data_IF_024491116239
#
_entry.id   IF_024491116239
#
_cell.length_a   1.000
_cell.length_b   1.000
_cell.length_c   1.000
_cell.angle_alpha   90.00
_cell.angle_beta   90.00
_cell.angle_gamma   90.00
#
_symmetry.space_group_name_H-M   'P 1'
#
loop_
_entity.id
_entity.type
_entity.pdbx_description
1 polymer ?
#
# COMPACT_ATOMS: atom_id res chain seq x y z
N UNK A 1 -9.22 -54.69 -35.23
CA UNK A 1 -8.74 -54.58 -34.38
C UNK A 1 -9.00 -54.76 -32.51
N UNK A 2 -8.65 -55.61 -31.85
CA UNK A 2 -9.62 -55.79 -30.76
C UNK A 2 -9.45 -55.29 -30.07
N UNK A 3 -10.69 -54.92 -29.48
CA UNK A 3 -11.19 -53.92 -28.29
C UNK A 3 -10.61 -54.87 -27.15
N UNK A 4 -9.48 -54.28 -26.79
CA UNK A 4 -8.56 -54.82 -25.17
C UNK A 4 -9.73 -54.31 -24.13
N UNK A 5 -10.47 -54.99 -23.53
CA UNK A 5 -10.99 -54.02 -22.04
C UNK A 5 -10.25 -54.30 -21.15
N UNK A 6 -9.68 -52.90 -20.50
CA UNK A 6 -9.27 -53.16 -19.22
C UNK A 6 -9.43 -53.86 -18.18
N UNK A 7 -8.59 -54.34 -17.09
CA UNK A 7 -8.98 -54.65 -16.37
C UNK A 7 -8.69 -53.58 -14.98
N UNK A 8 -9.75 -53.72 -13.88
CA UNK A 8 -9.84 -52.83 -12.70
C UNK A 8 -8.69 -52.23 -12.51
N UNK A 9 -7.53 -53.27 -11.94
CA UNK A 9 -6.28 -53.02 -11.36
C UNK A 9 -5.60 -51.91 -12.77
N UNK A 10 -5.97 -52.12 -13.73
CA UNK A 10 -5.23 -51.48 -14.65
C UNK A 10 -5.97 -49.90 -15.03
N UNK A 11 -7.29 -49.75 -14.33
CA UNK A 11 -7.78 -48.43 -14.77
C UNK A 11 -7.33 -47.46 -13.53
N UNK A 12 -7.15 -48.47 -12.83
CA UNK A 12 -7.21 -47.53 -10.94
C UNK A 12 -4.97 -47.51 -11.37
N UNK A 13 -4.48 -47.83 -11.75
CA UNK A 13 -2.85 -47.79 -12.06
C UNK A 13 -2.69 -46.35 -12.58
N UNK A 14 -3.54 -46.20 -14.07
CA UNK A 14 -3.68 -45.26 -14.99
C UNK A 14 -4.09 -44.06 -14.24
N UNK A 15 -5.21 -44.25 -13.60
CA UNK A 15 -5.93 -43.14 -12.47
C UNK A 15 -4.92 -42.54 -11.76
N UNK A 16 -4.05 -43.30 -11.23
CA UNK A 16 -2.98 -42.61 -10.10
C UNK A 16 -1.76 -42.14 -10.63
N UNK A 17 -1.20 -42.48 -12.04
CA UNK A 17 -0.02 -42.29 -12.62
C UNK A 17 -0.71 -40.59 -13.50
N UNK A 18 -2.12 -41.14 -13.51
CA UNK A 18 -2.39 -39.39 -14.20
C UNK A 18 -2.55 -38.39 -13.31
N UNK A 19 -3.12 -38.75 -11.68
CA UNK A 19 -3.14 -38.05 -11.01
C UNK A 19 -1.58 -37.44 -10.65
N UNK A 20 -0.75 -38.56 -10.52
CA UNK A 20 0.61 -38.17 -10.07
C UNK A 20 1.10 -36.98 -11.16
N UNK A 21 1.01 -37.47 -12.44
CA UNK A 21 1.81 -36.34 -13.43
C UNK A 21 1.04 -35.18 -13.78
N UNK A 22 -0.40 -35.61 -13.51
CA UNK A 22 -0.89 -33.96 -13.32
C UNK A 22 -0.68 -32.65 -11.79
N UNK A 23 -0.48 -33.62 -10.92
CA UNK A 23 0.13 -32.91 -9.77
C UNK A 23 1.84 -32.00 -10.14
N UNK A 24 2.65 -32.79 -10.91
CA UNK A 24 3.93 -32.82 -11.26
C UNK A 24 3.97 -31.34 -12.14
N UNK A 25 3.07 -31.60 -13.37
CA UNK A 25 2.68 -30.26 -14.98
C UNK A 25 2.25 -29.22 -14.06
N UNK A 26 1.23 -29.06 -12.82
CA UNK A 26 1.16 -28.21 -12.02
C UNK A 26 1.93 -27.10 -11.66
N UNK A 27 2.61 -27.68 -10.75
CA UNK A 27 4.33 -27.74 -10.36
C UNK A 27 4.58 -26.91 -11.23
N UNK A 28 5.32 -27.03 -12.12
CA UNK A 28 6.15 -26.78 -13.07
C UNK A 28 5.52 -25.54 -14.48
N UNK A 29 4.15 -25.87 -14.45
CA UNK A 29 3.64 -24.62 -15.34
C UNK A 29 3.49 -23.63 -14.54
N UNK A 30 3.51 -23.58 -12.87
CA UNK A 30 3.09 -22.64 -11.97
C UNK A 30 4.35 -21.94 -11.76
N UNK A 31 5.73 -22.81 -12.01
CA UNK A 31 7.10 -22.51 -11.97
C UNK A 31 7.54 -21.60 -13.06
N UNK A 32 7.12 -22.12 -14.22
CA UNK A 32 7.10 -21.44 -15.62
C UNK A 32 6.09 -19.79 -15.48
N UNK A 33 4.99 -19.95 -15.34
CA UNK A 33 4.23 -18.44 -15.13
C UNK A 33 4.71 -17.78 -13.58
N UNK A 34 5.56 -18.34 -12.70
CA UNK A 34 6.29 -17.46 -11.67
C UNK A 34 7.22 -16.49 -12.44
N UNK A 35 8.06 -17.67 -13.03
CA UNK A 35 9.27 -17.10 -13.93
C UNK A 35 8.73 -15.79 -15.02
N UNK A 36 7.87 -15.66 -15.77
CA UNK A 36 7.65 -14.97 -16.63
C UNK A 36 7.12 -13.88 -15.91
N UNK A 37 5.78 -13.64 -14.99
CA UNK A 37 5.97 -13.12 -14.56
C UNK A 37 6.60 -12.07 -13.62
N UNK A 38 7.43 -12.33 -13.55
CA UNK A 38 8.88 -11.94 -12.89
C UNK A 38 9.62 -11.29 -13.95
N UNK A 39 9.82 -11.97 -15.19
CA UNK A 39 10.68 -10.79 -15.95
C UNK A 39 9.88 -10.06 -16.56
N UNK A 40 8.42 -10.15 -16.85
CA UNK A 40 7.39 -8.83 -17.15
C UNK A 40 7.15 -7.96 -16.07
N UNK A 41 7.18 -8.09 -14.88
CA UNK A 41 7.57 -7.43 -14.01
C UNK A 41 8.57 -6.22 -13.93
N UNK A 42 9.66 -7.04 -13.97
CA UNK A 42 11.41 -6.48 -13.60
C UNK A 42 10.89 -5.49 -15.51
N UNK A 43 10.88 -5.94 -16.22
CA UNK A 43 10.82 -5.53 -17.74
C UNK A 43 10.09 -4.02 -17.46
N UNK A 44 8.39 -3.74 -16.75
CA UNK A 44 7.94 -2.25 -16.47
C UNK A 44 9.00 -1.50 -15.70
N UNK A 45 9.25 -2.46 -14.75
CA UNK A 45 9.53 -1.85 -13.28
C UNK A 45 11.08 -0.93 -14.14
N UNK A 46 11.57 -1.39 -14.64
CA UNK A 46 12.69 -0.74 -15.07
C UNK A 46 12.16 0.63 -16.11
N UNK A 47 11.44 0.23 -16.46
CA UNK A 47 10.66 1.44 -17.71
C UNK A 47 10.51 2.73 -16.59
N UNK A 48 9.67 1.91 -15.11
CA UNK A 48 8.58 3.09 -14.78
C UNK A 48 9.85 3.59 -14.27
N UNK A 49 10.73 3.35 -13.81
CA UNK A 49 12.23 3.87 -12.93
C UNK A 49 12.60 4.80 -13.62
N UNK A 50 13.19 4.37 -15.22
CA UNK A 50 13.78 4.91 -16.22
C UNK A 50 13.06 6.67 -16.72
N UNK A 51 11.42 6.18 -16.10
CA UNK A 51 10.76 7.34 -16.13
C UNK A 51 10.83 8.28 -15.32
N UNK A 52 10.42 7.87 -13.97
CA UNK A 52 10.58 8.60 -12.80
C UNK A 52 12.06 9.24 -12.80
N UNK A 53 13.02 8.93 -13.24
CA UNK A 53 14.39 9.54 -13.06
C UNK A 53 14.80 10.86 -13.93
N UNK A 54 13.90 10.92 -15.27
CA UNK A 54 13.65 11.80 -16.16
C UNK A 54 12.67 13.19 -16.08
N UNK A 55 11.84 13.04 -14.28
CA UNK A 55 11.14 13.89 -13.79
C UNK A 55 12.15 14.96 -13.05
N UNK A 56 11.92 16.15 -13.26
CA UNK A 56 12.45 17.25 -12.13
C UNK A 56 11.37 17.18 -11.24
N UNK A 57 11.82 16.82 -10.21
CA UNK A 57 10.53 17.10 -9.11
C UNK A 57 10.81 18.50 -8.48
N UNK A 58 10.56 19.10 -8.73
CA UNK A 58 10.04 20.96 -8.10
C UNK A 58 9.27 21.23 -7.59
N UNK A 59 9.51 22.40 -6.88
CA UNK A 59 8.15 22.40 -5.85
C UNK A 59 6.81 22.49 -6.26
N UNK A 60 6.76 22.73 -7.51
CA UNK A 60 4.96 22.65 -8.03
C UNK A 60 4.47 21.12 -8.71
N UNK A 61 5.60 20.77 -8.69
CA UNK A 61 5.50 19.19 -8.86
C UNK A 61 5.07 18.91 -8.08
N UNK A 62 5.73 18.77 -6.67
CA UNK A 62 5.39 18.25 -5.25
C UNK A 62 4.42 18.59 -4.97
N UNK A 63 3.81 19.75 -5.16
CA UNK A 63 2.39 20.14 -4.44
C UNK A 63 1.10 19.23 -5.36
N UNK A 64 1.49 19.60 -6.54
CA UNK A 64 0.64 18.57 -7.25
C UNK A 64 0.33 17.05 -7.00
N UNK A 65 1.33 16.43 -6.68
CA UNK A 65 1.26 15.41 -6.16
C UNK A 65 1.30 15.05 -4.94
N UNK A 66 1.03 16.32 -4.01
CA UNK A 66 0.40 16.52 -2.39
C UNK A 66 -0.76 16.46 -2.62
N UNK A 67 -1.20 17.24 -3.55
CA UNK A 67 -2.94 17.66 -3.12
C UNK A 67 -3.41 16.42 -4.36
N UNK A 68 -2.61 15.70 -5.18
CA UNK A 68 -3.37 14.00 -5.74
C UNK A 68 -3.54 13.15 -4.73
N UNK A 69 -2.79 12.97 -3.93
CA UNK A 69 -2.75 12.32 -3.46
C UNK A 69 -3.66 12.75 -1.88
N UNK A 70 -3.92 13.62 -1.32
CA UNK A 70 -4.68 14.02 -0.88
C UNK A 70 -6.09 13.94 -0.78
N UNK A 71 -6.48 14.15 -2.67
CA UNK A 71 -7.48 14.07 -2.60
C UNK A 71 -8.34 12.80 -2.80
N UNK A 72 -7.22 11.78 -2.73
CA UNK A 72 -7.67 10.19 -3.14
C UNK A 72 -7.56 9.42 -1.64
N UNK A 73 -6.63 9.43 -0.98
CA UNK A 73 -6.77 9.44 0.47
C UNK A 73 -6.97 9.85 1.96
N UNK A 74 -6.74 11.66 1.83
CA UNK A 74 -6.60 12.79 2.66
C UNK A 74 -8.48 12.45 2.96
N UNK A 75 -8.15 13.09 4.35
CA UNK A 75 -9.73 13.75 4.93
C UNK A 75 -10.36 14.52 4.93
N UNK A 76 -11.16 15.19 4.06
CA UNK A 76 -11.35 16.26 3.77
C UNK A 76 -12.60 17.05 4.72
N UNK A 77 -12.64 16.54 5.69
CA UNK A 77 -13.69 16.94 6.52
C UNK A 77 -12.24 18.56 7.28
N UNK A 78 -13.24 19.79 7.86
CA UNK A 78 -12.16 20.57 8.21
C UNK A 78 -11.50 20.30 9.89
N UNK A 79 -10.18 20.91 9.69
CA UNK A 79 -10.08 21.50 10.73
C UNK A 79 -8.12 20.89 10.98
N UNK A 80 -7.77 19.79 9.75
CA UNK A 80 -6.43 18.93 10.12
C UNK A 80 -6.33 18.39 8.63
N UNK A 81 -4.58 18.43 8.31
CA UNK A 81 -4.46 17.60 6.96
C UNK A 81 -3.93 16.07 7.88
N UNK A 82 -5.26 15.18 6.80
CA UNK A 82 -5.08 14.00 7.43
C UNK A 82 -4.93 12.77 6.43
N UNK A 83 -4.18 11.99 6.51
CA UNK A 83 -4.49 10.79 5.66
C UNK A 83 -3.87 9.76 6.11
N UNK A 84 -4.53 8.79 6.05
CA UNK A 84 -4.80 7.37 6.96
C UNK A 84 -3.83 6.50 5.71
N UNK A 85 -2.81 5.63 5.89
CA UNK A 85 -2.50 4.31 5.40
C UNK A 85 -1.85 3.16 5.56
N UNK A 86 -2.41 1.66 5.04
CA UNK A 86 -1.53 1.07 5.28
C UNK A 86 -0.17 0.82 5.09
N UNK A 87 0.16 1.27 3.74
CA UNK A 87 1.33 1.44 2.88
C UNK A 87 2.42 2.27 3.44
N UNK A 88 3.62 1.43 3.96
CA UNK A 88 4.19 2.56 4.79
C UNK A 88 5.25 3.38 3.54
N UNK A 89 5.54 3.40 2.45
CA UNK A 89 5.86 4.12 2.05
C UNK A 89 4.48 5.49 1.23
N UNK A 90 3.40 5.03 1.86
CA UNK A 90 2.46 6.33 1.26
C UNK A 90 2.33 7.70 2.48
N UNK A 91 2.25 6.76 3.90
CA UNK A 91 2.68 7.67 4.72
C UNK A 91 3.43 8.23 5.12
N UNK A 92 4.52 7.85 4.64
CA UNK A 92 6.38 7.85 4.37
C UNK A 92 6.19 9.64 3.77
N UNK A 93 5.68 9.05 2.13
CA UNK A 93 5.96 10.37 1.62
C UNK A 93 5.00 11.35 0.99
N UNK A 94 3.72 10.96 2.71
CA UNK A 94 2.77 12.24 2.42
C UNK A 94 3.77 12.88 3.61
N UNK A 95 4.32 12.52 4.97
CA UNK A 95 5.07 13.23 6.11
C UNK A 95 5.88 14.46 5.08
N UNK A 96 6.78 13.27 4.37
CA UNK A 96 8.38 14.22 3.86
C UNK A 96 8.11 15.01 2.86
N UNK A 97 6.76 15.10 1.87
CA UNK A 97 6.09 16.14 1.06
C UNK A 97 5.37 17.36 2.06
N UNK A 98 5.00 17.15 3.14
CA UNK A 98 4.69 18.56 4.39
C UNK A 98 5.77 18.95 4.63
N UNK A 99 6.44 18.17 4.97
CA UNK A 99 8.09 18.95 5.11
C UNK A 99 8.88 19.39 4.38
N UNK A 100 8.96 18.94 3.60
CA UNK A 100 9.39 19.60 2.07
C UNK A 100 8.87 20.64 1.61
N UNK A 101 7.27 20.91 1.35
CA UNK A 101 7.01 22.30 1.06
C UNK A 101 6.26 22.91 1.99
N UNK A 102 6.33 23.26 3.30
CA UNK A 102 5.87 23.98 4.67
C UNK A 102 6.55 24.12 5.67
N UNK A 103 6.87 25.04 6.14
CA UNK A 103 7.43 25.39 7.15
C UNK A 103 6.47 24.80 8.42
N UNK A 104 7.04 23.40 9.05
CA UNK A 104 6.14 22.70 10.17
C UNK A 104 6.86 23.16 11.57
N UNK A 105 5.52 23.41 12.16
CA UNK A 105 6.02 23.32 13.71
C UNK A 105 5.56 21.63 13.96
N UNK A 106 6.99 20.55 14.15
CA UNK A 106 7.00 19.35 14.61
C UNK A 106 5.50 18.46 15.53
N UNK A 107 5.97 19.58 16.38
CA UNK A 107 4.65 19.10 18.10
C UNK A 107 3.14 19.12 17.11
N UNK A 108 2.99 19.69 16.45
CA UNK A 108 1.70 19.60 15.93
C UNK A 108 0.89 18.13 15.04
N UNK A 109 2.53 17.80 14.79
CA UNK A 109 1.71 15.91 14.48
C UNK A 109 1.28 15.36 15.39
N UNK A 110 0.08 14.60 14.90
CA UNK A 110 -0.24 13.95 15.96
C UNK A 110 -0.57 12.29 15.03
N UNK A 111 -0.63 11.46 15.66
CA UNK A 111 -0.97 9.88 14.77
C UNK A 111 -2.30 9.17 15.25
N UNK A 112 -2.59 7.60 14.88
CA UNK A 112 -3.33 7.37 15.31
C UNK A 112 -3.00 6.53 14.53
N UNK A 113 -3.00 4.79 14.84
CA UNK A 113 -2.91 3.33 14.17
C UNK A 113 -3.78 2.59 14.48
N UNK A 114 -4.13 2.07 13.72
CA UNK A 114 -5.59 0.95 13.76
C UNK A 114 -4.84 0.02 13.17
N UNK A 115 -4.65 -1.26 14.31
CA UNK A 115 -4.26 -2.24 14.26
C UNK A 115 -5.13 -3.84 14.10
N UNK A 116 -4.79 -4.66 14.13
CA UNK A 116 -5.44 -5.86 14.03
C UNK A 116 -5.79 -6.49 15.47
N UNK A 117 -6.37 -7.15 15.75
CA UNK A 117 -6.42 -7.53 17.49
C UNK A 117 -5.23 -8.33 17.94
N UNK A 118 -4.60 -9.27 16.72
CA UNK A 118 -3.26 -10.04 16.97
C UNK A 118 -2.16 -9.03 17.19
N UNK A 119 -2.18 -8.03 17.16
CA UNK A 119 -1.06 -7.15 17.20
C UNK A 119 -0.74 -6.28 18.13
N UNK A 120 0.78 -5.74 18.47
CA UNK A 120 1.12 -5.37 19.90
C UNK A 120 1.13 -4.10 19.87
N UNK A 121 0.36 -2.79 20.14
CA UNK A 121 0.00 -1.35 20.21
C UNK A 121 1.55 -0.94 20.00
N UNK A 122 2.49 -1.21 21.02
CA UNK A 122 3.84 -0.56 21.33
C UNK A 122 4.97 -1.02 19.91
N UNK A 123 4.32 -2.45 19.29
CA UNK A 123 5.13 -2.39 18.41
C UNK A 123 4.81 -1.71 17.19
N UNK A 124 3.63 -1.41 16.95
CA UNK A 124 3.11 -0.63 16.23
C UNK A 124 3.85 0.88 16.17
N UNK A 125 3.53 1.56 17.13
CA UNK A 125 3.86 2.66 17.39
C UNK A 125 5.31 3.03 17.43
N UNK A 126 5.79 2.36 17.80
CA UNK A 126 7.90 1.79 17.31
C UNK A 126 8.25 2.20 15.98
N UNK A 127 7.06 1.06 15.52
CA UNK A 127 7.10 0.79 13.93
C UNK A 127 7.47 1.97 13.07
N UNK A 128 6.11 2.65 13.31
CA UNK A 128 5.43 4.19 12.60
C UNK A 128 6.38 5.77 13.34
N UNK A 129 6.71 5.21 14.38
CA UNK A 129 7.69 6.08 15.15
C UNK A 129 8.99 6.63 13.96
N UNK A 130 9.62 5.10 13.90
CA UNK A 130 10.62 5.15 13.32
C UNK A 130 10.87 5.23 11.97
N UNK A 131 9.94 5.58 11.25
CA UNK A 131 9.34 5.13 10.31
C UNK A 131 9.12 6.99 9.50
N UNK A 132 8.24 7.11 10.24
CA UNK A 132 7.84 9.26 9.86
C UNK A 132 8.68 10.01 10.71
N UNK A 133 9.88 9.51 11.58
CA UNK A 133 10.35 10.42 12.39
C UNK A 133 9.21 11.36 13.13
N UNK A 134 8.52 10.68 13.67
CA UNK A 134 7.79 11.30 14.88
C UNK A 134 8.00 10.76 16.60
N UNK A 135 7.83 11.36 17.27
CA UNK A 135 8.18 10.85 18.90
C UNK A 135 7.32 10.14 19.51
N UNK A 136 7.16 8.62 19.84
CA UNK A 136 6.33 7.84 20.45
C UNK A 136 5.26 8.87 21.21
N UNK A 137 5.35 10.34 21.78
CA UNK A 137 4.78 10.83 22.55
C UNK A 137 3.31 11.69 21.84
N UNK A 138 3.60 11.57 20.82
CA UNK A 138 2.79 12.37 19.24
C UNK A 138 1.62 11.26 18.99
N UNK A 139 2.09 9.85 19.41
CA UNK A 139 0.73 9.12 19.05
C UNK A 139 -0.33 9.21 19.73
N UNK A 140 -1.67 9.27 19.96
CA UNK A 140 -3.04 8.45 20.44
C UNK A 140 -2.79 7.08 20.34
N UNK A 141 -3.70 6.53 21.87
CA UNK A 141 -4.02 5.14 21.90
C UNK A 141 -4.15 4.71 20.62
N UNK A 142 -3.51 3.24 20.11
CA UNK A 142 -3.47 2.39 19.19
C UNK A 142 -4.63 2.03 19.40
N UNK A 143 -5.88 1.90 18.15
CA UNK A 143 -7.07 1.70 18.18
C UNK A 143 -6.74 -0.26 17.75
N UNK A 144 -7.66 -1.31 18.49
CA UNK A 144 -7.46 -2.61 17.78
C UNK A 144 -8.30 -3.20 17.37
N UNK A 145 -8.81 -3.40 15.92
CA UNK A 145 -10.09 -3.77 15.87
C UNK A 145 -10.10 -5.27 16.34
N UNK A 146 -11.33 -5.53 17.09
CA UNK A 146 -11.59 -7.11 17.49
C UNK A 146 -12.34 -7.52 16.84
N UNK A 147 -12.99 -7.03 15.93
CA UNK A 147 -14.03 -7.78 14.93
C UNK A 147 -12.46 -8.81 14.38
N UNK A 148 -11.43 -8.64 14.15
CA UNK A 148 -10.53 -9.85 13.62
C UNK A 148 -9.97 -10.32 14.50
N UNK A 149 -10.51 -10.71 16.12
CA UNK A 149 -9.83 -11.54 17.04
C UNK A 149 -10.19 -13.06 16.55
N UNK A 150 -8.93 -13.96 16.33
CA UNK A 150 -8.80 -15.38 15.93
C UNK A 150 -8.41 -15.37 15.10
N UNK A 151 -8.17 -14.37 13.70
CA UNK A 151 -7.33 -13.99 12.64
C UNK A 151 -5.95 -13.35 12.76
N UNK A 152 -4.67 -14.56 12.32
CA UNK A 152 -3.67 -14.31 12.32
C UNK A 152 -3.15 -13.12 11.12
N UNK A 153 -2.76 -11.67 11.21
CA UNK A 153 -1.89 -11.00 10.64
C UNK A 153 -0.72 -11.13 9.86
N UNK A 154 -0.90 -11.07 8.94
CA UNK A 154 0.44 -10.91 7.80
C UNK A 154 1.48 -10.10 8.94
N UNK A 155 3.06 -11.18 9.17
CA UNK A 155 4.23 -10.49 9.62
C UNK A 155 4.29 -8.87 9.40
N UNK A 156 4.25 -8.54 7.77
CA UNK A 156 4.50 -7.58 7.25
C UNK A 156 3.43 -6.58 7.41
N UNK A 157 2.14 -6.88 7.51
CA UNK A 157 0.94 -5.89 7.96
C UNK A 157 1.49 -4.89 9.20
N UNK A 158 1.44 -3.64 8.94
CA UNK A 158 1.54 -3.18 10.28
C UNK A 158 0.66 -1.97 10.72
N UNK A 159 -0.62 -2.74 10.20
CA UNK A 159 -1.61 -1.76 10.39
C UNK A 159 -2.41 -0.53 9.79
N UNK A 160 -3.20 0.53 10.07
CA UNK A 160 -3.22 1.76 8.98
C UNK A 160 -2.22 2.72 10.26
N UNK A 161 -1.53 3.35 9.64
CA UNK A 161 -1.35 4.95 10.41
C UNK A 161 -1.82 6.37 10.00
N UNK A 162 -2.78 6.70 10.68
CA UNK A 162 -3.48 7.98 10.28
C UNK A 162 -2.73 8.75 10.94
N UNK A 163 -1.95 9.63 10.26
CA UNK A 163 -1.45 10.60 10.47
C UNK A 163 -1.98 11.95 10.17
N UNK A 164 -2.25 12.73 11.31
CA UNK A 164 -2.59 14.03 11.24
C UNK A 164 -1.70 15.51 11.55
N UNK A 165 -1.82 16.63 10.81
CA UNK A 165 -1.29 17.65 10.91
C UNK A 165 -2.11 18.83 10.88
N UNK A 166 -2.24 18.90 12.46
CA UNK A 166 -2.97 20.49 12.95
C UNK A 166 -2.78 21.51 12.20
N UNK A 167 -3.70 21.82 10.88
CA UNK A 167 -3.14 23.50 10.49
C UNK A 167 -4.28 23.62 9.21
N UNK A 168 -5.59 24.05 9.80
CA UNK A 168 -6.47 24.53 8.40
C UNK A 168 -6.21 25.49 6.98
N UNK A 169 -4.97 25.73 7.51
CA UNK A 169 -4.83 26.91 6.10
C UNK A 169 -3.87 25.94 4.85
N UNK A 170 -2.81 24.78 5.52
CA UNK A 170 -2.35 23.68 4.60
C UNK A 170 -3.60 23.26 4.36
N UNK A 171 -4.57 22.57 5.05
CA UNK A 171 -5.36 22.09 4.64
C UNK A 171 -6.45 22.32 3.54
N UNK A 172 -6.78 23.52 3.65
CA UNK A 172 -7.03 24.44 2.67
C UNK A 172 -6.30 24.42 1.13
N UNK A 173 -5.19 25.36 1.44
CA UNK A 173 -4.04 25.04 0.28
C UNK A 173 -4.07 23.97 -0.79
N UNK A 174 -3.81 23.04 0.16
CA UNK A 174 -4.16 21.39 -0.53
C UNK A 174 -5.38 20.54 -1.69
N UNK A 175 -6.14 21.10 -0.54
CA UNK A 175 -7.61 20.48 -1.16
C UNK A 175 -7.82 21.56 -2.80
N UNK A 176 -7.77 22.95 -2.45
CA UNK A 176 -7.81 24.32 -3.16
C UNK A 176 -6.84 23.78 -4.55
N UNK A 177 -5.79 23.08 -4.33
CA UNK A 177 -5.03 23.22 -5.42
C UNK A 177 -5.31 22.07 -6.29
N UNK A 178 -5.53 21.26 -5.33
CA UNK A 178 -6.60 19.64 -5.84
C UNK A 178 -7.73 19.75 -6.90
N UNK A 179 -8.81 20.65 -6.21
CA UNK A 179 -9.79 20.74 -6.91
C UNK A 179 -9.38 21.90 -8.46
N UNK A 180 -8.44 23.10 -8.44
CA UNK A 180 -7.94 23.56 -9.48
C UNK A 180 -7.45 22.50 -11.01
N UNK A 181 -6.90 21.70 -10.33
CA UNK A 181 -6.03 20.36 -10.99
C UNK A 181 -6.81 20.18 -11.62
N UNK A 182 -8.08 19.43 -10.88
CA UNK A 182 -9.02 18.58 -11.52
C UNK A 182 -10.09 19.34 -12.77
N UNK A 183 -10.45 20.96 -11.92
CA UNK A 183 -10.90 21.98 -13.24
C UNK A 183 -10.19 21.57 -14.85
N UNK A 184 -8.83 22.36 -14.13
CA UNK A 184 -8.02 22.34 -15.54
C UNK A 184 -8.03 20.24 -16.21
N UNK A 185 -7.95 19.60 -15.85
CA UNK A 185 -8.14 18.47 -16.38
C UNK A 185 -9.45 18.18 -17.44
N UNK A 186 -10.63 18.40 -16.51
CA UNK A 186 -11.92 18.52 -17.33
C UNK A 186 -12.13 19.56 -18.37
N UNK A 187 -11.54 20.28 -18.26
CA UNK A 187 -11.13 21.39 -19.53
C UNK A 187 -10.24 20.56 -20.86
N UNK A 188 -9.69 20.05 -20.63
CA UNK A 188 -8.72 19.36 -21.62
C UNK A 188 -9.26 18.46 -22.41
N UNK A 189 -10.38 17.70 -22.08
CA UNK A 189 -11.13 16.46 -22.69
C UNK A 189 -12.22 17.02 -23.14
#
# INVERSE_FOLDING_TARGET
>A
MANIELTKSQKERIKRLLFRNLQKARVMAAEVNRKEKKKRIRKISEKAKLFIEKIELNSHVLKLILSALYLGEGTKREGAVELGSSNPKIAKAFVCLLRGLYKLDESRFKNTIFGRYDQKPKDLENYWSKLLKIPVSQFYKTCLDKRTKGNKSYKTYKGVCLVRYTDVAIQRKIILIGESLLEKLIKIS
#
